data_IF_844262589170
#
_entry.id   IF_844262589170
#
_cell.length_a   1.000
_cell.length_b   1.000
_cell.length_c   1.000
_cell.angle_alpha   90.00
_cell.angle_beta   90.00
_cell.angle_gamma   90.00
#
_symmetry.space_group_name_H-M   'P 1'
#
loop_
_entity.id
_entity.type
_entity.pdbx_description
1 polymer ?
#
# COMPACT_ATOMS: atom_id res chain seq x y z
N UNK A 1 12.01 12.86 11.12
CA UNK A 1 11.49 12.48 11.66
C UNK A 1 11.43 10.85 10.91
N UNK A 2 11.02 9.88 11.58
CA UNK A 2 11.04 8.28 11.03
C UNK A 2 10.12 8.08 10.58
N UNK A 3 9.50 7.88 9.32
CA UNK A 3 8.01 7.83 8.74
C UNK A 3 8.15 6.07 8.25
N UNK A 4 7.73 5.04 8.12
CA UNK A 4 7.15 3.83 7.77
C UNK A 4 6.17 3.84 6.94
N UNK A 5 6.22 2.36 6.02
CA UNK A 5 4.94 2.54 5.11
C UNK A 5 4.50 1.35 5.17
N UNK A 6 2.73 0.93 5.64
CA UNK A 6 2.07 -0.15 5.31
C UNK A 6 2.00 0.03 3.74
N UNK A 7 1.60 -1.23 2.95
CA UNK A 7 0.89 -1.56 1.74
C UNK A 7 0.29 -2.79 2.33
N UNK A 8 -1.23 -2.63 2.09
CA UNK A 8 -2.35 -3.29 2.07
C UNK A 8 -3.07 -3.76 0.73
N UNK A 9 -2.21 -5.02 0.22
CA UNK A 9 -2.74 -5.64 -1.56
C UNK A 9 -4.22 -6.81 -1.23
N UNK A 10 -5.11 -6.37 -1.66
CA UNK A 10 -6.38 -7.45 -2.05
C UNK A 10 -6.42 -7.80 -3.52
N UNK A 11 -6.09 -9.13 -3.56
CA UNK A 11 -6.01 -9.86 -4.78
C UNK A 11 -7.37 -10.21 -5.23
N UNK A 12 -7.76 -9.95 -7.02
CA UNK A 12 -8.93 -10.24 -7.13
C UNK A 12 -9.42 -11.31 -6.57
N UNK A 13 -10.99 -11.31 -6.53
CA UNK A 13 -11.51 -12.74 -5.98
C UNK A 13 -11.59 -13.44 -7.30
N UNK A 14 -10.89 -14.40 -7.15
CA UNK A 14 -11.03 -15.88 -8.43
C UNK A 14 -12.39 -16.33 -7.40
N UNK A 15 -12.75 -17.22 -8.84
CA UNK A 15 -14.09 -17.24 -8.84
C UNK A 15 -14.51 -18.52 -7.86
N UNK A 16 -13.86 -18.69 -6.51
CA UNK A 16 -14.20 -19.67 -5.92
C UNK A 16 -12.98 -19.50 -4.40
N UNK A 17 -12.32 -18.73 -4.71
CA UNK A 17 -11.44 -18.58 -3.30
C UNK A 17 -11.68 -17.06 -2.27
N UNK A 18 -11.33 -17.60 -0.74
CA UNK A 18 -11.45 -15.95 -0.48
C UNK A 18 -10.45 -14.67 -0.91
N UNK A 19 -10.68 -13.84 -0.63
CA UNK A 19 -9.71 -12.63 -0.85
C UNK A 19 -8.92 -12.56 -0.28
N UNK A 20 -7.55 -12.99 -0.53
CA UNK A 20 -6.37 -12.76 -0.16
C UNK A 20 -6.01 -11.34 0.13
N UNK A 21 -5.73 -11.00 1.81
CA UNK A 21 -5.58 -9.87 1.74
C UNK A 21 -3.70 -9.91 2.49
N UNK A 22 -3.03 -9.46 1.61
CA UNK A 22 -1.20 -9.10 1.98
C UNK A 22 -1.52 -7.98 2.44
N UNK A 23 -0.46 -8.11 3.75
CA UNK A 23 -0.13 -6.70 4.36
C UNK A 23 1.07 -6.68 4.55
N UNK A 24 2.24 -5.95 4.41
CA UNK A 24 3.64 -5.87 4.53
C UNK A 24 3.65 -4.06 4.74
N UNK A 25 5.06 -3.94 5.37
CA UNK A 25 5.85 -3.01 5.37
C UNK A 25 7.08 -2.77 4.50
N UNK A 26 7.15 -1.46 3.80
CA UNK A 26 8.41 -1.21 2.98
C UNK A 26 9.29 -1.16 3.90
N UNK A 27 10.77 -1.87 3.48
CA UNK A 27 11.82 -2.01 4.59
C UNK A 27 12.77 -0.67 5.05
N UNK A 28 12.68 0.72 4.16
CA UNK A 28 13.10 1.89 4.52
C UNK A 28 12.67 2.76 5.15
N UNK A 29 12.85 3.33 6.35
CA UNK A 29 12.60 4.44 6.62
C UNK A 29 12.64 5.67 5.99
N UNK A 30 11.93 6.39 6.35
CA UNK A 30 11.54 7.62 5.22
C UNK A 30 11.84 9.27 6.09
N UNK A 31 12.83 9.92 5.89
CA UNK A 31 12.73 11.23 6.41
C UNK A 31 11.30 12.09 6.23
N UNK A 32 10.89 12.10 5.42
CA UNK A 32 9.58 12.83 5.20
C UNK A 32 8.59 11.96 4.94
N UNK A 33 7.19 12.57 4.74
CA UNK A 33 5.72 12.26 4.45
C UNK A 33 5.46 12.28 3.16
N UNK A 34 6.24 12.74 2.26
CA UNK A 34 6.53 13.25 0.69
C UNK A 34 6.97 11.81 0.18
N UNK A 35 8.12 11.96 1.06
CA UNK A 35 9.89 10.53 0.57
C UNK A 35 8.73 9.26 0.69
N UNK A 36 7.81 9.10 1.47
CA UNK A 36 7.13 7.87 2.21
C UNK A 36 6.05 7.41 1.33
N UNK A 37 5.42 8.57 0.60
CA UNK A 37 4.40 8.95 -0.19
C UNK A 37 5.06 7.87 -1.81
N UNK A 38 6.10 8.49 -2.14
CA UNK A 38 6.67 8.28 -3.42
C UNK A 38 7.35 7.19 -3.46
N UNK A 39 7.95 6.37 -2.26
CA UNK A 39 8.14 5.03 -2.24
C UNK A 39 7.34 4.40 -2.12
N UNK A 40 6.01 4.77 -2.01
CA UNK A 40 4.81 3.58 -1.62
C UNK A 40 4.32 3.59 -3.33
N UNK A 41 4.23 4.52 -3.76
CA UNK A 41 3.95 4.29 -5.28
C UNK A 41 4.26 4.09 -6.32
N UNK A 42 5.74 4.30 -6.09
CA UNK A 42 7.03 3.71 -7.17
C UNK A 42 7.22 2.17 -6.82
N UNK A 43 6.72 1.61 -5.32
CA UNK A 43 7.08 0.31 -4.81
C UNK A 43 5.33 -0.45 -5.64
N UNK A 44 4.39 0.17 -5.66
CA UNK A 44 3.04 -0.05 -6.15
C UNK A 44 3.06 -0.37 -7.80
N UNK A 45 3.67 0.81 -8.36
CA UNK A 45 3.71 0.25 -9.56
C UNK A 45 4.74 -0.30 -10.72
N UNK A 46 5.50 -0.78 -9.34
CA UNK A 46 6.25 -1.96 -9.23
C UNK A 46 6.07 -3.76 -9.32
N UNK A 47 4.61 -3.95 -8.91
CA UNK A 47 3.90 -4.60 -8.52
C UNK A 47 4.28 -5.83 -9.69
N UNK A 48 4.24 -7.06 -9.85
CA UNK A 48 4.05 -7.71 -10.63
C UNK A 48 2.38 -8.82 -10.76
N UNK A 49 1.79 -7.80 -9.85
CA UNK A 49 0.35 -8.32 -9.77
C UNK A 49 -0.53 -7.50 -10.25
N UNK A 50 -1.92 -7.82 -10.53
CA UNK A 50 -2.91 -7.00 -10.62
C UNK A 50 -3.45 -6.71 -9.63
N UNK A 51 -4.00 -6.15 -8.62
CA UNK A 51 -4.72 -6.41 -7.44
C UNK A 51 -5.88 -5.61 -7.94
N UNK A 52 -6.57 -6.22 -7.22
CA UNK A 52 -8.23 -5.32 -6.99
C UNK A 52 -7.99 -4.45 -6.27
N UNK A 53 -7.66 -3.79 -5.53
CA UNK A 53 -7.51 -2.62 -4.07
C UNK A 53 -6.15 -2.76 -3.89
N UNK A 54 -5.77 -1.50 -3.75
CA UNK A 54 -4.16 -1.47 -2.83
C UNK A 54 -4.48 -0.32 -2.17
N UNK A 55 -3.85 -0.15 -0.78
CA UNK A 55 -3.61 0.81 -0.01
C UNK A 55 -1.95 0.96 0.43
N UNK A 56 -1.77 2.22 0.76
CA UNK A 56 -0.53 2.56 1.10
C UNK A 56 -1.16 3.16 2.63
N UNK A 57 -0.53 3.16 3.63
CA UNK A 57 -0.68 3.94 5.01
C UNK A 57 0.72 4.61 5.65
N UNK A 58 0.87 5.63 5.66
CA UNK A 58 1.94 6.14 6.00
C UNK A 58 2.04 6.49 7.62
N UNK A 59 2.96 5.79 8.70
CA UNK A 59 2.42 6.28 9.56
C UNK A 59 4.11 6.79 10.30
N UNK A 60 3.72 7.99 11.33
CA UNK A 60 4.66 8.47 11.98
C UNK A 60 5.61 7.54 12.76
N UNK A 61 7.18 8.03 13.59
CA UNK A 61 7.82 7.18 14.72
C UNK A 61 6.85 6.29 15.72
N UNK A 62 5.47 7.00 16.32
CA UNK A 62 4.63 6.99 17.11
C UNK A 62 3.57 5.74 16.88
N UNK A 63 3.43 5.37 15.88
CA UNK A 63 2.83 4.73 14.64
C UNK A 63 1.02 5.36 14.56
N UNK A 64 1.15 6.56 14.46
CA UNK A 64 0.14 7.07 13.83
C UNK A 64 -0.14 7.71 12.39
N UNK A 65 -1.25 7.33 12.35
CA UNK A 65 -1.63 7.70 10.40
C UNK A 65 -1.35 8.81 10.53
N UNK A 66 -0.28 9.08 9.65
CA UNK A 66 -0.17 10.77 8.80
C UNK A 66 -0.61 10.62 7.61
N UNK A 67 -0.74 9.84 6.91
CA UNK A 67 -1.36 9.78 5.12
C UNK A 67 -1.78 8.66 4.91
N UNK A 68 -2.47 8.36 4.01
CA UNK A 68 -2.99 7.00 3.33
C UNK A 68 -3.64 6.86 2.07
N UNK A 69 -3.28 6.45 1.43
CA UNK A 69 -4.61 6.63 -0.08
C UNK A 69 -4.88 5.11 -0.32
N UNK A 70 -5.99 4.45 -0.87
CA UNK A 70 -6.68 3.79 -1.65
C UNK A 70 -7.07 4.06 -2.82
N UNK A 71 -6.62 2.78 -3.87
CA UNK A 71 -6.50 3.14 -5.20
C UNK A 71 -7.28 1.69 -5.05
N UNK A 72 -8.30 2.10 -5.49
CA UNK A 72 -9.45 0.95 -5.66
C UNK A 72 -9.46 0.78 -7.17
N UNK A 73 -8.74 -0.53 -7.89
CA UNK A 73 -8.63 -0.69 -9.29
C UNK A 73 -10.40 -0.58 -9.56
N UNK A 74 -10.99 0.12 -9.29
CA UNK A 74 -12.35 -0.79 -9.65
C UNK A 74 -13.29 -1.05 -11.19
N UNK A 75 -13.03 -1.71 -11.21
CA UNK A 75 -13.88 -2.76 -12.29
C UNK A 75 -14.37 -1.19 -13.59
N UNK A 76 -13.42 -1.03 -14.46
CA UNK A 76 -14.71 -0.51 -15.62
C UNK A 76 -13.78 -1.11 -16.78
N UNK A 77 -14.68 -2.34 -16.76
CA UNK A 77 -15.05 -2.82 -17.83
C UNK A 77 -16.28 -3.94 -17.81
#
# INVERSE_FOLDING_TARGET
MSYTVEITIAEPASSDEEIETRMYQLSDPYETVASAREAAVAHIANLDVEPAVVIYTVFDREGFTVASSVDELAEAR
#
